data_IF_133491898510
#
_entry.id   IF_133491898510
#
_cell.length_a   1.000
_cell.length_b   1.000
_cell.length_c   1.000
_cell.angle_alpha   90.00
_cell.angle_beta   90.00
_cell.angle_gamma   90.00
#
_symmetry.space_group_name_H-M   'P 1'
#
loop_
_entity.id
_entity.type
_entity.pdbx_description
1 polymer ?
#
# COMPACT_ATOMS: atom_id res chain seq x y z
N UNK A 1 -18.66 -12.91 60.99
CA UNK A 1 -19.34 -13.53 59.50
C UNK A 1 -20.02 -13.02 58.28
N UNK A 2 -20.19 -11.52 57.98
CA UNK A 2 -20.73 -11.03 56.62
C UNK A 2 -19.54 -10.10 56.17
N UNK A 3 -18.11 -10.03 56.90
CA UNK A 3 -17.30 -9.33 56.05
C UNK A 3 -15.94 -10.13 54.84
N UNK A 4 -16.01 -11.52 55.42
CA UNK A 4 -15.71 -12.05 54.16
C UNK A 4 -15.99 -12.74 52.97
N UNK A 5 -17.27 -12.60 53.24
CA UNK A 5 -18.68 -12.90 52.02
C UNK A 5 -18.06 -11.73 50.98
N UNK A 6 -18.16 -10.75 51.12
CA UNK A 6 -17.70 -9.63 50.19
C UNK A 6 -16.56 -9.86 49.73
N UNK A 7 -15.77 -10.20 50.16
CA UNK A 7 -14.00 -10.21 49.43
C UNK A 7 -14.03 -10.84 48.73
N UNK A 8 -15.00 -12.24 48.66
CA UNK A 8 -14.77 -13.35 48.11
C UNK A 8 -15.74 -12.86 46.68
N UNK A 9 -16.91 -12.31 46.74
CA UNK A 9 -17.59 -11.87 45.55
C UNK A 9 -17.00 -10.65 44.71
N UNK A 10 -16.15 -10.12 45.10
CA UNK A 10 -15.53 -8.98 44.64
C UNK A 10 -14.20 -9.67 43.72
N UNK A 11 -13.83 -10.35 44.40
CA UNK A 11 -12.44 -11.19 43.66
C UNK A 11 -12.95 -11.96 42.37
N UNK A 12 -14.55 -13.27 42.79
CA UNK A 12 -14.97 -13.57 41.61
C UNK A 12 -14.85 -12.90 40.41
N UNK A 13 -15.24 -11.18 40.62
CA UNK A 13 -16.01 -10.23 39.90
C UNK A 13 -14.89 -10.28 38.78
N UNK A 14 -13.49 -9.76 39.90
CA UNK A 14 -12.63 -9.03 39.24
C UNK A 14 -11.82 -9.84 38.48
N UNK A 15 -11.64 -11.35 38.78
CA UNK A 15 -11.03 -12.57 37.98
C UNK A 15 -12.33 -12.74 36.81
N UNK A 16 -13.45 -12.72 36.61
CA UNK A 16 -14.30 -12.89 35.53
C UNK A 16 -13.85 -11.79 34.54
N UNK A 17 -14.11 -10.61 34.90
CA UNK A 17 -13.35 -9.66 34.55
C UNK A 17 -12.44 -9.50 33.54
N UNK A 18 -11.21 -9.66 34.53
CA UNK A 18 -9.95 -9.87 33.86
C UNK A 18 -9.61 -10.98 32.98
N UNK A 19 -10.60 -12.30 33.12
CA UNK A 19 -10.77 -13.17 32.25
C UNK A 19 -11.25 -12.97 31.14
N UNK A 20 -12.79 -11.79 31.05
CA UNK A 20 -13.42 -11.48 29.89
C UNK A 20 -12.49 -10.67 28.77
N UNK A 21 -11.60 -9.59 29.80
CA UNK A 21 -10.72 -9.02 29.40
C UNK A 21 -9.49 -9.22 28.22
N UNK A 22 -9.15 -10.85 28.91
CA UNK A 22 -8.05 -11.83 28.55
C UNK A 22 -8.68 -12.01 27.14
N UNK A 23 -10.14 -12.67 26.94
CA UNK A 23 -10.35 -13.18 26.23
C UNK A 23 -11.08 -12.17 24.85
N UNK A 24 -11.15 -10.74 25.54
CA UNK A 24 -11.26 -9.77 24.34
C UNK A 24 -9.52 -9.36 23.55
N UNK A 25 -9.00 -9.54 24.40
CA UNK A 25 -7.43 -9.03 24.22
C UNK A 25 -6.69 -10.39 23.48
N UNK A 26 -7.36 -11.02 22.08
CA UNK A 26 -6.39 -11.44 21.16
C UNK A 26 -6.87 -13.29 21.33
N UNK A 27 -7.77 -13.93 21.18
CA UNK A 27 -8.81 -14.59 20.08
C UNK A 27 -8.12 -14.30 18.97
N UNK A 28 -6.91 -14.62 18.46
CA UNK A 28 -6.57 -14.78 16.96
C UNK A 28 -7.82 -16.01 16.60
N UNK A 29 -8.90 -15.53 15.32
CA UNK A 29 -9.43 -16.53 14.63
C UNK A 29 -8.55 -17.16 13.51
N UNK A 30 -9.01 -18.16 13.67
CA UNK A 30 -8.05 -19.43 11.86
C UNK A 30 -9.50 -18.56 11.13
N UNK A 31 -10.45 -18.40 11.38
CA UNK A 31 -11.62 -18.14 9.93
C UNK A 31 -11.92 -16.46 9.80
N UNK A 32 -11.82 -16.26 8.87
CA UNK A 32 -12.16 -14.25 8.69
C UNK A 32 -13.57 -14.16 9.39
N UNK A 33 -13.48 -13.43 9.83
CA UNK A 33 -14.53 -12.41 10.67
C UNK A 33 -15.58 -11.90 9.75
N UNK A 34 -15.20 -12.07 8.50
CA UNK A 34 -16.15 -11.18 7.67
C UNK A 34 -17.11 -12.78 7.24
N UNK A 35 -16.34 -13.95 7.48
CA UNK A 35 -17.04 -15.18 6.82
C UNK A 35 -18.52 -15.45 8.31
N UNK A 36 -17.61 -14.65 9.68
CA UNK A 36 -18.75 -14.91 10.52
C UNK A 36 -20.12 -13.69 10.64
N UNK A 37 -19.47 -12.63 9.96
CA UNK A 37 -20.68 -11.34 9.92
C UNK A 37 -21.22 -11.82 8.76
N UNK A 38 -21.27 -13.00 7.50
CA UNK A 38 -21.75 -12.87 6.52
C UNK A 38 -20.90 -11.93 4.80
N UNK A 39 -20.62 -12.25 4.30
CA UNK A 39 -20.13 -12.02 3.03
C UNK A 39 -20.34 -10.57 2.27
N UNK A 40 -21.91 -10.54 2.64
CA UNK A 40 -22.60 -9.57 2.01
C UNK A 40 -22.13 -8.42 2.24
N UNK A 41 -21.30 -7.86 2.69
CA UNK A 41 -20.82 -6.74 3.67
C UNK A 41 -19.83 -6.21 2.14
N UNK A 42 -19.01 -6.55 1.75
CA UNK A 42 -17.95 -6.56 1.22
C UNK A 42 -17.99 -5.76 -0.58
N UNK A 43 -18.53 -4.19 -0.25
CA UNK A 43 -18.44 -3.18 -1.75
C UNK A 43 -17.14 -3.37 -1.79
N UNK A 44 -16.76 -2.93 -2.72
CA UNK A 44 -15.46 -2.90 -3.62
C UNK A 44 -14.95 -1.56 -3.11
N UNK A 45 -13.58 -2.14 -3.21
CA UNK A 45 -12.50 -0.73 -2.81
C UNK A 45 -11.83 -0.32 -3.99
N UNK A 46 -12.55 0.95 -4.95
CA UNK A 46 -11.09 1.58 -5.49
C UNK A 46 -9.91 1.75 -5.14
N UNK A 47 -8.92 1.26 -5.78
CA UNK A 47 -7.72 0.98 -5.19
C UNK A 47 -7.13 2.50 -6.31
N UNK A 48 -6.50 3.45 -5.65
CA UNK A 48 -5.73 4.24 -5.85
C UNK A 48 -4.26 3.73 -6.73
N UNK A 49 -4.63 3.89 -7.69
CA UNK A 49 -4.21 3.30 -9.02
C UNK A 49 -2.91 3.99 -8.87
N UNK A 50 -2.05 4.00 -7.77
CA UNK A 50 -0.58 4.36 -7.51
C UNK A 50 0.09 3.26 -7.27
N UNK A 51 1.10 2.77 -8.57
CA UNK A 51 1.95 1.65 -7.72
C UNK A 51 3.65 2.01 -7.10
N UNK A 52 3.42 2.46 -5.84
CA UNK A 52 4.61 2.59 -5.32
C UNK A 52 4.70 0.88 -5.01
N UNK A 53 5.66 0.15 -5.32
CA UNK A 53 5.94 -1.09 -4.77
C UNK A 53 5.23 -1.55 -3.44
N UNK A 54 4.65 -2.82 -3.99
CA UNK A 54 4.12 -3.53 -2.57
C UNK A 54 3.34 -2.85 -1.94
N UNK A 55 1.50 -2.36 -2.18
CA UNK A 55 0.67 -2.53 -1.60
C UNK A 55 -0.24 -3.51 -0.95
N UNK A 56 0.56 -4.29 0.10
CA UNK A 56 0.38 -5.32 0.84
C UNK A 56 -0.67 -5.08 1.53
N UNK A 57 -1.92 -4.48 1.30
CA UNK A 57 -2.98 -3.73 2.47
C UNK A 57 -4.44 -3.34 1.19
N UNK A 58 -5.22 -3.75 1.73
CA UNK A 58 -6.73 -3.61 1.00
C UNK A 58 -7.23 -3.04 2.03
N UNK A 59 -8.90 -1.84 2.11
CA UNK A 59 -9.48 -1.76 2.85
C UNK A 59 -11.10 -2.13 2.00
N UNK A 60 -11.99 -2.73 3.06
CA UNK A 60 -13.69 -3.01 2.45
C UNK A 60 -14.01 -3.57 3.29
N UNK A 61 -15.27 -2.69 3.85
CA UNK A 61 -16.39 -2.27 4.74
C UNK A 61 -15.87 -2.70 6.45
N UNK A 62 -15.09 -1.57 6.70
CA UNK A 62 -14.82 -1.39 7.75
C UNK A 62 -13.48 -2.41 8.32
N UNK A 63 -12.94 -3.64 7.05
CA UNK A 63 -12.44 -4.74 7.14
C UNK A 63 -10.92 -3.81 6.20
N UNK A 64 -9.78 -3.72 7.17
CA UNK A 64 -8.48 -4.01 6.68
C UNK A 64 -7.82 -5.01 6.41
N UNK A 65 -7.02 -5.49 5.66
CA UNK A 65 -6.47 -6.52 4.67
C UNK A 65 -5.09 -6.24 4.78
N UNK A 66 -4.28 -7.04 5.57
CA UNK A 66 -2.97 -6.71 5.77
C UNK A 66 -1.99 -7.83 5.30
N UNK A 67 -0.80 -7.58 4.59
CA UNK A 67 0.19 -8.71 4.90
C UNK A 67 0.35 -9.07 5.69
N UNK A 68 0.93 -10.55 6.03
CA UNK A 68 1.51 -11.10 7.09
C UNK A 68 2.48 -12.30 6.55
N UNK A 69 3.64 -12.77 7.29
CA UNK A 69 4.74 -13.68 6.99
C UNK A 69 3.58 -15.41 6.64
N UNK A 70 2.64 -15.64 7.27
CA UNK A 70 1.81 -16.52 7.02
C UNK A 70 0.52 -16.56 6.13
N UNK A 71 0.08 -15.20 5.48
CA UNK A 71 -1.08 -14.69 5.37
C UNK A 71 -1.52 -13.44 5.18
N UNK A 72 -2.60 -13.50 5.04
CA UNK A 72 -3.82 -12.17 5.34
C UNK A 72 -3.86 -11.89 6.83
N UNK A 73 -4.06 -10.57 7.59
CA UNK A 73 -4.73 -10.52 8.50
C UNK A 73 -5.62 -9.81 7.62
N UNK A 74 -7.05 -9.97 8.82
CA UNK A 74 -7.69 -8.94 8.33
C UNK A 74 -8.27 -9.04 9.61
N UNK A 75 -8.50 -7.33 10.11
CA UNK A 75 -9.03 -6.31 10.93
C UNK A 75 -10.32 -5.43 10.90
N UNK A 76 -11.04 -6.24 11.70
CA UNK A 76 -12.44 -5.27 12.17
C UNK A 76 -12.20 -4.25 12.96
N UNK A 77 -12.12 -2.97 12.18
CA UNK A 77 -12.31 -2.26 12.99
C UNK A 77 -13.70 -1.82 13.97
N UNK A 78 -14.62 -1.89 13.36
CA UNK A 78 -15.97 -1.93 14.83
C UNK A 78 -15.93 -2.87 15.89
N UNK A 79 -15.24 -3.92 15.56
CA UNK A 79 -15.55 -4.68 16.71
C UNK A 79 -13.88 -4.88 17.06
N UNK A 80 -13.51 -4.46 16.76
CA UNK A 80 -11.57 -4.23 17.40
C UNK A 80 -10.91 -5.61 17.31
N UNK A 81 -11.05 -6.29 16.13
CA UNK A 81 -10.91 -8.21 16.38
C UNK A 81 -9.86 -8.48 15.26
N UNK A 82 -8.77 -9.45 15.23
CA UNK A 82 -8.35 -9.54 14.36
C UNK A 82 -8.39 -11.42 13.60
N UNK A 83 -8.55 -11.09 12.97
CA UNK A 83 -8.69 -13.12 12.28
C UNK A 83 -7.31 -13.25 11.39
N UNK A 84 -6.55 -14.48 11.12
CA UNK A 84 -5.55 -14.34 10.53
C UNK A 84 -6.26 -15.46 8.99
N UNK A 85 -6.34 -14.92 7.70
CA UNK A 85 -6.96 -16.11 7.03
C UNK A 85 -5.09 -16.68 6.22
N UNK A 86 -5.23 -18.23 6.56
CA UNK A 86 -3.49 -18.26 6.35
C UNK A 86 -4.04 -18.83 4.44
N UNK A 87 -3.04 -18.55 4.23
CA UNK A 87 -2.98 -18.49 2.87
C UNK A 87 -2.06 -19.65 2.19
N UNK A 88 -3.23 -20.59 1.14
CA UNK A 88 -2.23 -21.65 0.62
C UNK A 88 -1.33 -21.81 0.04
N UNK A 89 -0.02 -20.87 0.53
CA UNK A 89 0.79 -20.78 -1.26
C UNK A 89 2.01 -21.39 -0.85
N UNK A 90 2.32 -21.90 -2.41
CA UNK A 90 3.61 -22.63 -2.53
C UNK A 90 4.86 -21.88 -2.30
N UNK A 91 5.97 -23.03 -1.79
CA UNK A 91 7.13 -22.45 -1.17
C UNK A 91 7.57 -21.07 -2.35
N UNK A 92 8.46 -19.59 -1.83
CA UNK A 92 9.08 -18.84 -2.53
C UNK A 92 7.49 -17.95 -3.14
N UNK A 93 6.56 -18.45 -2.70
CA UNK A 93 5.59 -17.14 -2.73
C UNK A 93 5.39 -16.35 -2.39
N UNK A 94 5.13 -14.90 -3.01
CA UNK A 94 4.75 -14.15 -2.19
C UNK A 94 3.11 -13.28 -2.59
N UNK A 95 2.58 -12.65 -2.19
CA UNK A 95 1.07 -11.95 -2.68
C UNK A 95 1.30 -10.33 -2.25
N UNK A 96 0.78 -9.50 -3.19
CA UNK A 96 0.89 -8.18 -2.98
C UNK A 96 -0.53 -7.43 -3.84
N UNK A 97 -0.27 -6.17 -3.60
CA UNK A 97 -1.53 -5.60 -4.48
C UNK A 97 -3.19 -5.91 -4.76
N UNK A 98 -3.23 -6.14 -3.01
CA UNK A 98 -4.99 -6.41 -2.77
C UNK A 98 -5.47 -5.61 -3.09
N UNK A 99 -6.32 -6.04 -3.70
CA UNK A 99 -7.75 -5.70 -3.94
C UNK A 99 -9.12 -6.41 -3.67
N UNK A 100 -10.21 -5.77 -2.73
CA UNK A 100 -11.50 -6.82 -2.73
C UNK A 100 -12.52 -6.63 -3.67
N UNK A 101 -12.90 -7.28 -4.64
CA UNK A 101 -14.16 -7.15 -5.60
C UNK A 101 -15.35 -8.22 -5.18
N UNK A 102 -16.21 -7.91 -5.13
CA UNK A 102 -17.50 -8.75 -4.85
C UNK A 102 -17.01 -9.88 -4.07
N UNK A 103 -16.62 -9.60 -2.73
CA UNK A 103 -16.63 -10.27 -1.46
C UNK A 103 -15.32 -11.56 -2.08
N UNK A 104 -14.13 -11.07 -2.93
CA UNK A 104 -13.34 -11.96 -3.29
C UNK A 104 -11.54 -10.78 -3.09
N UNK A 105 -10.69 -11.52 -2.59
CA UNK A 105 -9.74 -10.77 -2.81
C UNK A 105 -9.02 -11.42 -4.13
N UNK A 106 -8.36 -10.46 -4.69
CA UNK A 106 -7.41 -10.22 -5.55
C UNK A 106 -6.16 -9.88 -4.90
N UNK A 107 -5.27 -10.58 -5.51
CA UNK A 107 -3.77 -10.14 -5.12
C UNK A 107 -3.01 -10.83 -6.55
N UNK A 108 -1.99 -9.95 -6.80
CA UNK A 108 -0.48 -10.00 -7.39
C UNK A 108 0.55 -11.42 -6.68
N UNK A 109 0.15 -12.65 -7.28
CA UNK A 109 1.10 -13.43 -6.91
C UNK A 109 2.56 -13.49 -7.52
N UNK A 110 3.41 -13.52 -6.79
CA UNK A 110 5.28 -13.68 -7.14
C UNK A 110 5.48 -15.11 -7.01
N UNK A 111 6.23 -15.74 -7.66
CA UNK A 111 6.90 -17.17 -7.06
C UNK A 111 8.14 -17.13 -7.76
N UNK A 112 9.65 -16.93 -6.61
CA UNK A 112 10.45 -16.72 -6.65
C UNK A 112 11.22 -18.99 -6.96
N UNK A 113 11.25 -18.07 -8.23
CA UNK A 113 12.42 -19.60 -9.03
C UNK A 113 13.70 -19.73 -8.73
N UNK A 114 14.37 -20.70 -7.80
CA UNK A 114 15.76 -21.00 -7.22
C UNK A 114 16.71 -21.06 -8.39
N UNK A 115 16.62 -22.28 -9.47
CA UNK A 115 16.74 -22.83 -10.18
C UNK A 115 17.53 -21.60 -11.22
N UNK A 116 16.35 -20.95 -12.02
CA UNK A 116 16.25 -19.65 -12.49
C UNK A 116 16.94 -18.41 -12.29
N UNK A 117 16.88 -18.17 -11.04
CA UNK A 117 16.99 -16.90 -10.13
C UNK A 117 15.78 -15.81 -10.30
N UNK A 118 14.76 -16.23 -10.83
CA UNK A 118 13.32 -15.20 -11.73
C UNK A 118 12.61 -15.52 -10.86
N UNK A 119 11.54 -14.18 -10.96
CA UNK A 119 9.74 -14.86 -10.66
C UNK A 119 9.21 -14.49 -11.69
N UNK A 120 8.07 -16.21 -11.81
CA UNK A 120 7.29 -16.03 -12.34
C UNK A 120 5.74 -15.00 -11.66
N UNK A 121 4.75 -14.31 -12.50
CA UNK A 121 3.94 -13.81 -12.13
C UNK A 121 2.83 -13.89 -12.53
N UNK A 122 1.44 -13.85 -11.64
CA UNK A 122 0.14 -14.16 -11.93
C UNK A 122 -0.70 -13.30 -10.89
N UNK A 123 -2.29 -12.61 -11.62
CA UNK A 123 -3.22 -12.65 -10.50
C UNK A 123 -3.62 -13.68 -9.97
N UNK A 124 -4.40 -13.47 -8.73
CA UNK A 124 -4.98 -14.83 -7.98
C UNK A 124 -6.02 -14.40 -7.15
N UNK A 125 -7.07 -15.38 -7.01
CA UNK A 125 -7.98 -15.00 -6.41
C UNK A 125 -7.78 -15.53 -4.68
N UNK A 126 -8.13 -15.30 -3.72
CA UNK A 126 -7.83 -15.89 -2.35
C UNK A 126 -9.18 -16.38 -1.87
N UNK A 127 -9.55 -17.63 -1.12
CA UNK A 127 -11.04 -17.62 -0.28
C UNK A 127 -10.43 -17.37 0.70
N UNK A 128 -11.27 -16.79 1.43
CA UNK A 128 -11.16 -16.29 2.54
C UNK A 128 -11.68 -17.31 3.96
N UNK A 129 -12.29 -18.64 3.63
CA UNK A 129 -12.28 -19.44 4.69
C UNK A 129 -11.30 -20.65 4.70
N UNK A 130 -11.16 -21.04 3.29
CA UNK A 130 -10.09 -21.99 3.30
C UNK A 130 -8.79 -21.57 2.68
N UNK A 131 -8.23 -20.36 2.28
CA UNK A 131 -6.79 -20.06 2.37
C UNK A 131 -6.55 -20.54 0.97
N UNK A 132 -7.42 -20.53 0.25
CA UNK A 132 -6.84 -21.63 -0.83
C UNK A 132 -6.98 -20.67 -2.21
N UNK A 133 -5.67 -20.34 -3.06
CA UNK A 133 -5.03 -20.13 -3.93
C UNK A 133 -5.95 -19.73 -5.57
N UNK A 134 -6.46 -19.29 -6.23
CA UNK A 134 -7.00 -19.80 -7.32
C UNK A 134 -6.60 -18.62 -8.48
N UNK A 135 -5.60 -19.05 -9.38
CA UNK A 135 -4.97 -18.54 -10.61
C UNK A 135 -6.26 -17.79 -11.44
N UNK A 136 -5.94 -16.61 -11.56
CA UNK A 136 -6.86 -15.70 -12.62
C UNK A 136 -6.45 -15.78 -14.27
N UNK A 137 -5.26 -15.39 -14.09
CA UNK A 137 -4.42 -14.91 -15.16
C UNK A 137 -2.61 -15.00 -14.65
N UNK A 138 -2.09 -15.62 -15.67
CA UNK A 138 -0.77 -15.78 -15.65
C UNK A 138 0.37 -15.08 -16.30
N UNK A 139 0.88 -14.39 -15.97
CA UNK A 139 2.10 -13.15 -16.88
C UNK A 139 2.66 -14.28 -17.89
N UNK A 140 2.84 -13.88 -19.19
CA UNK A 140 4.34 -14.47 -19.99
C UNK A 140 5.00 -14.65 -19.08
N UNK A 141 6.12 -16.25 -19.41
CA UNK A 141 7.60 -16.04 -18.72
C UNK A 141 8.37 -15.13 -19.13
N UNK A 142 9.17 -14.72 -17.55
CA UNK A 142 9.79 -13.80 -17.62
C UNK A 142 9.75 -11.92 -17.73
N UNK A 143 8.04 -11.95 -17.25
CA UNK A 143 7.78 -10.78 -17.89
C UNK A 143 7.40 -10.37 -16.32
N UNK A 144 7.78 -9.29 -15.85
CA UNK A 144 7.03 -8.60 -14.68
C UNK A 144 5.70 -7.84 -14.64
N UNK A 145 4.65 -8.42 -13.21
CA UNK A 145 3.63 -7.64 -13.17
C UNK A 145 3.59 -6.84 -12.36
N UNK A 146 3.17 -5.56 -12.15
CA UNK A 146 3.60 -4.54 -11.42
C UNK A 146 1.81 -4.53 -10.53
N UNK A 147 1.95 -3.72 -9.82
CA UNK A 147 0.17 -3.62 -8.86
C UNK A 147 -1.18 -3.39 -10.03
N UNK A 148 -1.82 -4.47 -9.42
CA UNK A 148 -3.15 -4.04 -9.97
C UNK A 148 -3.96 -2.88 -9.33
N UNK A 149 -5.40 -2.43 -9.91
CA UNK A 149 -6.53 -2.51 -9.54
C UNK A 149 -7.45 -2.95 -10.51
N UNK A 150 -8.77 -2.37 -9.88
CA UNK A 150 -10.17 -2.83 -10.38
C UNK A 150 -11.14 -2.28 -10.53
N UNK A 151 -11.93 -2.04 -11.80
CA UNK A 151 -12.92 -1.00 -11.58
C UNK A 151 -14.10 -1.72 -11.61
N UNK A 152 -14.95 -0.73 -11.30
CA UNK A 152 -16.60 -0.97 -11.05
C UNK A 152 -17.30 -2.35 -10.83
N UNK A 153 -16.83 -2.52 -12.44
CA UNK A 153 -17.64 -3.44 -13.42
C UNK A 153 -16.49 -5.01 -13.11
N UNK A 154 -15.64 -4.82 -12.65
CA UNK A 154 -14.46 -5.84 -11.94
C UNK A 154 -13.40 -6.21 -13.29
N UNK A 155 -13.18 -5.25 -13.89
CA UNK A 155 -12.33 -5.21 -14.96
C UNK A 155 -10.86 -5.10 -14.39
N UNK A 156 -9.73 -6.08 -14.43
CA UNK A 156 -8.41 -6.10 -13.84
C UNK A 156 -7.49 -4.61 -14.82
N UNK A 157 -7.22 -3.95 -14.07
CA UNK A 157 -5.47 -3.06 -14.89
C UNK A 157 -4.58 -3.44 -13.98
N UNK A 158 -3.58 -3.39 -15.43
CA UNK A 158 -2.43 -4.09 -14.17
C UNK A 158 -1.05 -3.44 -15.37
N UNK A 159 0.01 -2.94 -15.01
CA UNK A 159 1.60 -3.17 -16.42
C UNK A 159 2.01 -4.38 -15.98
N UNK A 160 2.23 -4.82 -17.29
CA UNK A 160 3.12 -5.79 -17.73
C UNK A 160 4.21 -5.64 -18.43
N UNK A 161 5.19 -6.12 -18.54
CA UNK A 161 6.22 -6.02 -19.48
C UNK A 161 7.83 -6.67 -19.11
N UNK A 162 8.58 -6.31 -20.19
CA UNK A 162 9.60 -6.59 -19.78
C UNK A 162 10.78 -5.79 -19.89
N UNK A 163 11.68 -4.80 -19.08
CA UNK A 163 12.39 -4.23 -18.98
C UNK A 163 13.55 -3.87 -19.81
N UNK A 164 13.59 -3.53 -21.06
CA UNK A 164 15.53 -3.76 -21.85
C UNK A 164 15.61 -2.24 -21.96
N UNK A 165 16.90 -1.69 -21.26
CA UNK A 165 17.10 -0.69 -21.43
C UNK A 165 17.49 0.27 -22.57
N UNK A 166 17.74 -0.92 -23.97
CA UNK A 166 17.95 -0.27 -25.21
C UNK A 166 16.88 -0.50 -26.15
N UNK A 167 15.38 -0.61 -25.80
CA UNK A 167 14.30 -0.88 -26.01
C UNK A 167 13.73 0.77 -25.85
N UNK A 168 13.71 1.62 -26.91
CA UNK A 168 12.70 3.28 -26.69
C UNK A 168 11.97 3.04 -27.96
N UNK A 169 11.00 4.41 -27.76
CA UNK A 169 10.62 4.90 -28.74
C UNK A 169 11.31 5.98 -29.18
N UNK A 170 10.32 6.58 -30.77
CA UNK A 170 11.07 7.90 -30.99
C UNK A 170 11.63 9.19 -29.90
N UNK A 171 10.86 9.16 -29.03
CA UNK A 171 11.35 10.08 -27.95
C UNK A 171 11.76 9.66 -27.02
N UNK A 172 12.58 8.77 -27.30
CA UNK A 172 13.70 7.97 -25.99
C UNK A 172 12.52 7.73 -24.62
N UNK A 173 11.64 7.27 -24.76
CA UNK A 173 11.02 6.58 -23.60
C UNK A 173 10.79 5.14 -23.87
N UNK A 174 11.17 4.28 -23.19
CA UNK A 174 10.94 2.47 -22.87
C UNK A 174 9.50 2.55 -23.32
N UNK A 175 9.42 1.53 -23.96
CA UNK A 175 8.64 0.47 -24.63
C UNK A 175 8.77 -0.81 -24.00
N UNK A 176 9.30 -1.33 -23.16
CA UNK A 176 9.05 -2.45 -22.41
C UNK A 176 8.28 -2.78 -21.90
N UNK A 177 7.17 -1.81 -20.74
CA UNK A 177 6.11 -2.38 -20.41
C UNK A 177 4.73 -1.50 -20.65
N UNK A 178 3.29 -2.01 -20.42
CA UNK A 178 2.11 -1.92 -21.13
C UNK A 178 1.36 -1.96 -20.15
N UNK A 179 0.68 -0.84 -19.96
CA UNK A 179 -0.74 -0.83 -19.22
C UNK A 179 -2.21 -1.84 -20.08
N UNK A 180 -2.31 -2.84 -19.24
CA UNK A 180 -3.37 -3.50 -19.69
C UNK A 180 -4.82 -3.89 -19.41
N UNK A 181 -5.58 -3.93 -19.89
CA UNK A 181 -7.01 -4.24 -19.54
C UNK A 181 -7.46 -5.75 -19.31
N UNK A 182 -7.89 -6.33 -18.33
CA UNK A 182 -8.08 -7.73 -18.42
C UNK A 182 -9.34 -8.04 -17.80
N UNK A 183 -10.62 -8.17 -18.86
CA UNK A 183 -12.09 -8.29 -18.60
C UNK A 183 -11.99 -9.89 -18.27
N UNK A 184 -12.53 -10.01 -16.62
CA UNK A 184 -13.02 -10.83 -15.97
C UNK A 184 -13.96 -12.33 -16.61
N UNK A 185 -14.83 -11.27 -17.41
CA UNK A 185 -16.19 -11.96 -18.14
C UNK A 185 -15.99 -12.82 -19.05
N UNK A 186 -14.83 -12.91 -19.90
CA UNK A 186 -14.28 -13.15 -21.19
C UNK A 186 -13.37 -13.53 -20.92
N UNK A 187 -12.12 -13.41 -19.96
CA UNK A 187 -10.88 -13.90 -20.00
C UNK A 187 -9.90 -13.28 -21.48
N UNK A 188 -10.47 -11.78 -21.54
CA UNK A 188 -9.72 -11.24 -22.67
C UNK A 188 -8.34 -10.19 -22.12
N UNK A 189 -7.66 -10.28 -22.60
CA UNK A 189 -6.69 -9.09 -22.14
C UNK A 189 -6.32 -8.05 -23.22
N UNK A 190 -6.09 -6.54 -23.34
CA UNK A 190 -6.41 -5.90 -24.63
C UNK A 190 -5.32 -4.75 -24.05
N UNK A 191 -4.34 -4.26 -24.87
CA UNK A 191 -3.35 -3.54 -24.31
C UNK A 191 -3.73 -1.65 -23.95
N UNK A 192 -4.00 -1.33 -23.41
CA UNK A 192 -4.21 0.22 -23.41
C UNK A 192 -3.04 1.41 -24.07
N UNK A 193 -2.16 1.23 -23.95
CA UNK A 193 -0.70 2.12 -23.81
C UNK A 193 0.31 1.52 -23.19
N UNK A 194 1.07 2.50 -23.62
CA UNK A 194 2.85 2.06 -23.22
C UNK A 194 2.86 2.88 -21.63
N UNK A 195 3.01 2.15 -20.46
CA UNK A 195 3.33 2.45 -19.21
C UNK A 195 4.05 1.85 -18.24
N UNK A 196 4.80 2.73 -17.06
CA UNK A 196 5.63 2.55 -15.82
C UNK A 196 4.33 2.17 -14.56
N UNK A 197 4.07 2.44 -14.33
CA UNK A 197 2.48 3.08 -13.49
C UNK A 197 1.58 4.13 -14.15
N UNK A 198 0.45 3.42 -13.75
CA UNK A 198 -0.71 4.14 -14.14
C UNK A 198 -1.88 4.81 -12.94
N UNK A 199 -2.47 5.15 -12.84
CA UNK A 199 -3.71 6.34 -12.42
C UNK A 199 -4.89 6.38 -13.09
N UNK A 200 -5.92 5.78 -12.71
CA UNK A 200 -7.25 6.34 -13.23
C UNK A 200 -8.21 6.75 -12.34
N UNK A 201 -8.78 8.15 -12.32
CA UNK A 201 -9.71 8.30 -12.00
C UNK A 201 -10.63 9.60 -12.86
N UNK A 202 -11.96 10.30 -12.87
CA UNK A 202 -12.87 10.55 -13.11
C UNK A 202 -13.02 10.20 -14.63
N UNK A 203 -12.74 9.17 -15.64
CA UNK A 203 -12.43 8.63 -16.54
C UNK A 203 -11.58 9.15 -17.24
N UNK A 204 -10.21 9.82 -16.29
CA UNK A 204 -9.29 9.82 -17.16
C UNK A 204 -7.88 8.56 -16.95
N UNK A 205 -7.31 8.44 -17.39
CA UNK A 205 -6.03 7.72 -17.50
C UNK A 205 -4.64 9.04 -17.05
N UNK A 206 -4.03 8.68 -15.79
CA UNK A 206 -2.46 9.50 -16.07
C UNK A 206 -1.64 8.06 -15.77
N UNK A 207 -0.64 8.74 -16.19
CA UNK A 207 0.38 7.28 -16.42
C UNK A 207 1.77 8.08 -16.77
N UNK A 208 3.13 6.86 -16.13
CA UNK A 208 4.21 7.52 -16.48
C UNK A 208 5.13 6.62 -17.54
N UNK A 209 5.96 7.25 -18.00
CA UNK A 209 6.77 6.98 -18.94
C UNK A 209 8.48 7.07 -18.70
N UNK A 210 9.17 6.02 -18.67
CA UNK A 210 10.60 5.98 -18.07
C UNK A 210 11.26 6.36 -19.24
N UNK A 211 12.11 7.28 -19.56
CA UNK A 211 13.13 7.85 -20.39
C UNK A 211 14.45 7.46 -19.86
N UNK A 212 14.81 6.16 -20.35
CA UNK A 212 16.41 5.47 -19.60
C UNK A 212 17.07 6.72 -20.01
N UNK A 213 17.51 7.14 -21.41
CA UNK A 213 18.39 7.91 -21.13
C UNK A 213 19.13 9.35 -20.03
N UNK A 214 17.86 9.85 -19.68
CA UNK A 214 18.23 10.99 -18.67
C UNK A 214 17.55 10.40 -17.34
N UNK A 215 17.10 8.73 -17.13
CA UNK A 215 16.73 8.14 -16.20
C UNK A 215 15.79 9.55 -15.61
N UNK A 216 14.64 9.77 -16.09
CA UNK A 216 13.57 10.20 -15.87
C UNK A 216 12.41 9.47 -16.15
N UNK A 217 11.43 10.15 -14.82
CA UNK A 217 9.70 9.37 -15.02
C UNK A 217 9.14 10.49 -15.30
N UNK A 218 8.56 10.31 -17.03
CA UNK A 218 7.70 11.63 -17.18
C UNK A 218 5.84 11.08 -17.04
N UNK A 219 5.38 12.05 -16.85
CA UNK A 219 3.93 12.24 -16.48
C UNK A 219 3.06 12.30 -17.68
N UNK A 220 2.01 11.15 -17.67
CA UNK A 220 0.94 11.77 -19.37
C UNK A 220 -0.12 11.72 -18.63
N UNK A 221 -0.92 12.14 -19.83
CA UNK A 221 -2.42 12.21 -18.95
C UNK A 221 -3.12 11.63 -20.45
N UNK A 222 -4.02 11.29 -20.78
CA UNK A 222 -5.34 10.73 -21.71
C UNK A 222 -6.55 10.52 -21.05
N UNK A 223 -7.59 10.66 -21.72
CA UNK A 223 -8.82 10.12 -21.67
C UNK A 223 -9.08 8.93 -21.51
N UNK A 224 -9.87 8.69 -20.55
CA UNK A 224 -10.00 6.15 -20.39
C UNK A 224 -10.38 5.71 -21.34
N UNK A 225 -11.41 6.97 -22.46
CA UNK A 225 -12.37 6.16 -23.43
C UNK A 225 -11.04 6.23 -24.85
N UNK A 226 -10.56 7.12 -24.95
CA UNK A 226 -9.68 7.16 -25.95
C UNK A 226 -8.24 7.14 -25.54
N UNK A 227 -7.26 5.86 -24.82
CA UNK A 227 -6.13 6.32 -24.52
C UNK A 227 -5.06 6.70 -25.36
N UNK A 228 -5.35 6.78 -26.55
CA UNK A 228 -4.20 7.21 -27.60
C UNK A 228 -4.34 8.29 -28.22
N UNK A 229 -5.28 9.54 -27.47
CA UNK A 229 -5.11 10.53 -26.86
C UNK A 229 -4.48 11.25 -25.88
N UNK A 230 -3.02 10.62 -26.11
CA UNK A 230 -1.89 11.67 -24.80
C UNK A 230 -1.23 12.42 -25.26
N UNK A 231 -1.63 13.17 -24.12
CA UNK A 231 -0.86 14.65 -23.77
C UNK A 231 0.30 14.33 -22.84
N UNK A 232 1.77 14.89 -23.67
CA UNK A 232 2.78 14.77 -22.44
C UNK A 232 2.70 16.25 -21.83
N UNK A 233 2.46 16.12 -20.33
CA UNK A 233 2.43 17.41 -19.51
C UNK A 233 3.71 17.81 -19.08
N UNK A 234 5.13 18.08 -19.79
CA UNK A 234 5.95 18.41 -19.70
C UNK A 234 7.01 17.99 -17.71
N UNK A 235 5.99 17.14 -16.86
CA UNK A 235 6.37 17.15 -15.22
C UNK A 235 7.00 15.76 -15.51
N UNK A 236 8.71 15.67 -15.04
CA UNK A 236 9.41 14.32 -14.24
C UNK A 236 8.79 14.29 -13.04
N UNK A 237 8.49 13.15 -12.69
CA UNK A 237 7.80 12.85 -11.35
C UNK A 237 8.47 12.03 -10.33
N UNK A 238 9.86 11.48 -11.07
CA UNK A 238 11.11 10.69 -10.33
C UNK A 238 11.84 10.14 -11.19
N UNK A 239 12.60 9.61 -10.85
CA UNK A 239 14.09 8.51 -11.71
C UNK A 239 13.57 6.78 -11.06
N UNK A 240 14.15 6.25 -11.61
CA UNK A 240 13.89 4.90 -11.69
C UNK A 240 15.11 4.23 -10.83
N UNK A 241 16.38 4.91 -11.05
CA UNK A 241 17.72 4.59 -10.60
C UNK A 241 17.77 4.91 -8.99
N UNK A 242 17.24 5.99 -8.46
CA UNK A 242 17.68 6.47 -7.33
C UNK A 242 16.54 6.43 -6.53
N UNK A 243 17.13 5.66 -5.92
CA UNK A 243 16.48 4.83 -4.34
C UNK A 243 15.50 5.94 -3.22
N UNK A 244 16.31 7.26 -3.25
CA UNK A 244 15.79 8.39 -2.55
C UNK A 244 14.74 9.27 -3.39
N UNK A 245 14.52 8.90 -4.73
CA UNK A 245 13.59 9.46 -5.42
C UNK A 245 12.46 8.73 -5.89
N UNK A 246 11.07 8.41 -5.30
CA UNK A 246 10.06 7.85 -5.56
C UNK A 246 9.63 8.38 -6.51
N UNK A 247 9.11 7.87 -7.31
CA UNK A 247 8.45 8.44 -8.65
C UNK A 247 7.04 8.26 -7.91
N UNK A 248 6.24 9.66 -7.50
CA UNK A 248 4.45 10.08 -7.39
C UNK A 248 4.53 11.17 -7.76
N UNK A 249 2.88 11.15 -8.40
CA UNK A 249 1.91 11.85 -8.45
C UNK A 249 0.58 11.26 -7.63
N UNK A 250 -0.15 11.95 -7.68
CA UNK A 250 -1.62 11.81 -7.33
C UNK A 250 -2.25 13.41 -7.90
N UNK A 251 -3.22 12.55 -8.88
CA UNK A 251 -4.46 13.75 -9.01
C UNK A 251 -5.80 13.45 -8.29
N UNK A 252 -5.92 14.86 -8.49
CA UNK A 252 -7.74 15.11 -7.10
C UNK A 252 -7.55 16.70 -7.60
N UNK A 253 -9.24 16.79 -7.55
CA UNK A 253 -9.72 17.73 -7.89
C UNK A 253 -9.31 18.72 -9.18
N UNK A 254 -9.33 17.95 -10.11
CA UNK A 254 -8.83 18.42 -11.30
C UNK A 254 -7.50 19.23 -11.64
N UNK A 255 -6.81 18.86 -10.57
CA UNK A 255 -5.27 19.09 -10.54
C UNK A 255 -4.22 17.73 -10.39
N UNK A 256 -3.17 18.17 -10.64
CA UNK A 256 -2.30 16.59 -10.18
C UNK A 256 -1.18 17.39 -9.11
N UNK A 257 -0.67 16.61 -8.03
CA UNK A 257 0.00 16.85 -7.21
C UNK A 257 1.07 15.91 -7.61
N UNK A 258 2.45 16.49 -7.13
CA UNK A 258 3.34 15.65 -7.47
C UNK A 258 4.99 15.90 -7.01
N UNK A 259 6.10 14.66 -6.50
CA UNK A 259 6.88 15.59 -6.38
C UNK A 259 8.29 14.74 -7.33
N UNK A 260 9.13 15.55 -7.40
CA UNK A 260 10.29 15.25 -7.91
C UNK A 260 11.64 14.64 -7.58
N UNK A 261 11.25 14.20 -6.21
CA UNK A 261 11.40 13.41 -5.29
C UNK A 261 12.73 14.95 -4.50
N UNK A 262 12.66 15.54 -4.34
CA UNK A 262 13.07 16.56 -3.29
C UNK A 262 11.99 16.83 -2.08
N UNK A 263 12.75 18.15 -1.87
CA UNK A 263 12.10 18.88 -0.53
C UNK A 263 10.67 19.60 -1.03
N UNK A 264 9.87 19.43 -1.58
CA UNK A 264 9.05 20.19 -2.82
C UNK A 264 7.86 19.58 -3.21
N UNK A 265 6.76 19.88 -2.58
CA UNK A 265 5.48 19.41 -3.25
C UNK A 265 4.95 20.22 -4.46
N UNK A 266 4.70 19.76 -5.38
CA UNK A 266 4.38 20.72 -6.47
C UNK A 266 2.62 20.21 -6.81
N UNK A 267 1.84 21.19 -7.31
CA UNK A 267 0.36 20.80 -8.16
C UNK A 267 0.84 21.25 -9.27
N UNK A 268 0.05 20.48 -10.22
CA UNK A 268 0.13 21.19 -11.66
C UNK A 268 -1.51 21.26 -11.90
N UNK A 269 -1.99 22.53 -12.52
CA UNK A 269 -3.09 22.72 -13.10
C UNK A 269 -3.34 22.50 -14.16
N UNK A 270 -4.40 21.74 -14.25
CA UNK A 270 -4.89 20.71 -15.74
C UNK A 270 -5.72 21.97 -16.81
N UNK A 271 -6.27 22.31 -16.19
CA UNK A 271 -6.76 24.06 -16.85
C UNK A 271 -5.88 24.95 -17.71
N UNK A 272 -5.01 25.39 -16.93
CA UNK A 272 -4.40 26.40 -17.29
C UNK A 272 -2.39 25.88 -17.67
N UNK A 273 -2.13 24.47 -17.42
CA UNK A 273 -0.92 23.89 -17.82
C UNK A 273 0.00 24.26 -16.96
N UNK A 274 -0.02 24.89 -15.84
CA UNK A 274 1.09 25.29 -14.90
C UNK A 274 1.18 24.57 -13.71
N UNK A 275 2.76 24.83 -13.50
CA UNK A 275 2.60 23.64 -11.75
C UNK A 275 3.02 25.18 -11.02
N UNK A 276 2.70 25.04 -9.91
CA UNK A 276 3.17 25.93 -8.73
C UNK A 276 3.51 25.09 -7.37
N UNK A 277 4.18 25.86 -6.60
CA UNK A 277 4.76 25.10 -5.07
C UNK A 277 3.93 24.92 -4.21
N UNK A 278 3.16 23.76 -3.79
CA UNK A 278 2.41 23.71 -2.57
C UNK A 278 2.61 23.95 -1.11
N UNK A 279 3.75 23.09 -1.11
CA UNK A 279 4.67 23.06 0.02
C UNK A 279 6.43 23.01 -0.04
N UNK A 280 7.12 23.43 1.06
CA UNK A 280 8.68 23.37 0.98
C UNK A 280 9.19 22.65 2.58
N UNK A 281 9.33 21.44 2.26
CA UNK A 281 10.21 21.28 3.27
C UNK A 281 11.44 20.98 3.84
N UNK A 282 11.79 21.00 5.37
CA UNK A 282 13.45 21.22 5.46
C UNK A 282 14.82 21.08 4.24
N UNK A 283 15.56 21.77 3.97
CA UNK A 283 16.38 21.32 3.04
C UNK A 283 17.13 20.03 3.37
N UNK A 284 17.71 19.77 1.47
CA UNK A 284 17.74 17.58 1.70
C UNK A 284 16.41 16.90 2.20
N UNK A 285 15.17 17.36 2.13
CA UNK A 285 14.05 16.39 2.46
C UNK A 285 14.02 15.73 1.40
N UNK A 286 12.80 14.88 1.39
CA UNK A 286 12.84 13.97 0.05
C UNK A 286 11.13 13.79 0.33
N UNK A 287 10.09 14.24 -0.44
CA UNK A 287 9.18 13.73 -0.36
C UNK A 287 9.11 12.28 -0.75
N UNK A 288 8.25 11.23 0.18
CA UNK A 288 8.25 9.90 -0.75
C UNK A 288 6.90 9.42 -0.80
N UNK A 289 5.86 10.22 -0.32
CA UNK A 289 4.43 9.86 -0.37
C UNK A 289 3.52 10.73 0.44
N UNK A 290 2.33 11.22 -0.70
CA UNK A 290 1.35 11.71 -0.30
C UNK A 290 -0.11 11.57 -0.70
N UNK A 291 -0.99 11.92 -0.31
CA UNK A 291 -2.85 11.71 -0.93
C UNK A 291 -3.79 12.93 0.21
N UNK A 292 -4.50 13.10 -0.42
CA UNK A 292 -5.68 13.51 -0.13
C UNK A 292 -6.44 12.78 1.73
N UNK A 293 -6.38 12.52 2.59
CA UNK A 293 -7.24 12.12 3.65
C UNK A 293 -8.14 13.05 4.27
N UNK A 294 -9.54 12.62 4.33
CA UNK A 294 -10.58 13.76 5.65
C UNK A 294 -9.89 15.13 4.81
N UNK A 295 -10.09 15.57 3.20
CA UNK A 295 -9.94 16.92 2.75
C UNK A 295 -8.34 17.61 3.51
N UNK A 296 -7.53 16.63 3.91
CA UNK A 296 -6.34 16.83 4.09
C UNK A 296 -5.01 16.11 3.67
N UNK A 297 -4.23 17.03 3.82
CA UNK A 297 -3.21 16.02 2.23
C UNK A 297 -1.88 15.99 3.45
N UNK A 298 -1.81 14.40 3.40
CA UNK A 298 -1.25 13.87 4.56
C UNK A 298 0.11 13.81 3.42
N UNK A 299 1.44 14.23 4.20
CA UNK A 299 2.76 13.67 3.24
C UNK A 299 3.64 13.31 4.43
N UNK A 300 4.03 12.28 3.80
CA UNK A 300 5.62 11.93 4.92
C UNK A 300 6.96 11.98 3.55
N UNK A 301 7.52 12.04 4.64
CA UNK A 301 8.56 12.79 4.06
C UNK A 301 10.08 12.47 4.85
N UNK A 302 11.02 12.10 3.64
CA UNK A 302 12.16 11.74 4.92
C UNK A 302 13.02 12.73 4.62
N UNK A 303 13.36 13.14 5.84
CA UNK A 303 13.99 14.22 6.48
C UNK A 303 15.52 14.17 6.96
N UNK A 304 16.56 14.91 7.05
CA UNK A 304 17.46 14.89 8.14
C UNK A 304 17.09 15.13 9.50
N UNK A 305 17.31 14.32 10.43
CA UNK A 305 16.94 13.96 12.08
C UNK A 305 17.71 15.24 12.45
N UNK A 306 17.25 15.31 13.60
CA UNK A 306 17.66 16.71 14.49
C UNK A 306 19.43 16.89 14.25
N UNK A 307 20.35 15.98 14.49
CA UNK A 307 21.54 15.67 14.71
C UNK A 307 21.93 16.04 13.80
N UNK A 308 21.69 15.95 12.39
CA UNK A 308 21.72 16.29 10.97
C UNK A 308 22.49 15.32 10.21
N UNK A 309 23.01 13.94 11.18
CA UNK A 309 23.60 12.81 10.46
C UNK A 309 22.84 11.77 9.54
N UNK A 310 21.72 11.25 9.94
CA UNK A 310 21.05 10.36 9.46
C UNK A 310 20.06 10.97 9.10
N UNK A 311 18.74 10.21 8.36
CA UNK A 311 17.81 10.01 8.21
C UNK A 311 16.72 10.01 9.13
N UNK A 312 15.35 10.60 8.62
CA UNK A 312 14.20 10.12 9.21
C UNK A 312 13.05 10.07 8.36
N UNK A 313 11.98 9.22 8.95
CA UNK A 313 10.89 9.73 8.32
C UNK A 313 9.75 10.46 9.18
N UNK A 314 8.99 11.47 8.76
CA UNK A 314 8.41 12.22 9.00
C UNK A 314 6.98 12.31 8.86
N UNK A 315 5.86 12.25 9.34
CA UNK A 315 4.47 12.18 8.74
C UNK A 315 4.05 13.65 8.90
N UNK A 316 3.54 14.30 8.14
CA UNK A 316 3.11 15.27 8.29
C UNK A 316 1.75 15.57 7.66
N UNK A 317 0.14 16.87 8.20
CA UNK A 317 -0.63 16.96 7.40
C UNK A 317 -0.10 18.33 6.82
N UNK A 318 -0.57 19.32 5.81
CA UNK A 318 -0.75 20.46 5.44
C UNK A 318 -2.33 21.02 5.66
N UNK A 319 -1.41 22.28 6.76
CA UNK A 319 -2.59 23.40 6.85
C UNK A 319 -3.37 23.87 6.26
N UNK A 320 -4.81 24.60 5.81
CA UNK A 320 -4.96 25.47 5.28
C UNK A 320 -4.41 26.74 4.49
N UNK A 321 -3.14 26.76 5.06
CA UNK A 321 -2.16 27.82 4.54
C UNK A 321 -0.91 26.94 3.55
N UNK A 322 -1.21 25.43 3.32
CA UNK A 322 -0.24 24.56 3.13
C UNK A 322 1.26 24.52 3.70
N UNK A 323 1.18 24.84 5.16
CA UNK A 323 2.23 24.58 5.74
C UNK A 323 2.20 23.01 6.63
N UNK A 324 3.57 22.64 6.64
CA UNK A 324 3.39 21.62 7.14
C UNK A 324 3.35 21.76 8.53
N UNK A 325 2.68 20.39 9.17
CA UNK A 325 2.15 20.67 10.74
C UNK A 325 2.50 19.09 10.89
N UNK A 326 3.40 18.85 11.74
CA UNK A 326 3.94 17.31 11.97
C UNK A 326 3.53 16.34 13.07
N UNK A 327 2.82 15.81 12.35
CA UNK A 327 1.84 14.49 13.31
C UNK A 327 3.22 13.48 13.76
N UNK A 328 3.83 12.73 13.58
CA UNK A 328 4.67 11.66 13.47
C UNK A 328 6.02 11.48 13.22
N UNK A 329 6.58 11.27 13.73
CA UNK A 329 8.15 10.78 13.18
C UNK A 329 8.67 9.39 13.77
N UNK A 330 9.84 8.91 13.13
CA UNK A 330 10.65 8.03 13.92
C UNK A 330 11.13 7.78 14.81
N UNK A 331 11.11 9.03 15.39
CA UNK A 331 12.08 8.98 17.23
C UNK A 331 10.84 8.82 17.97
N UNK A 332 9.31 8.80 17.55
CA UNK A 332 8.70 9.36 18.55
C UNK A 332 7.81 7.63 18.72
N UNK A 333 7.93 6.76 17.50
CA UNK A 333 7.07 5.25 16.86
C UNK A 333 8.09 4.64 17.55
N UNK A 334 9.87 4.68 17.83
CA UNK A 334 10.41 4.19 18.17
C UNK A 334 11.83 4.53 19.40
N UNK A 335 11.06 4.64 20.40
CA UNK A 335 11.83 5.21 21.51
C UNK A 335 12.70 4.02 22.14
N UNK A 336 12.40 3.05 22.11
CA UNK A 336 13.37 2.00 22.49
C UNK A 336 14.38 1.35 21.81
N UNK A 337 14.49 1.97 20.37
CA UNK A 337 15.68 1.59 19.38
C UNK A 337 16.55 2.82 19.14
N UNK A 338 17.44 3.59 19.95
CA UNK A 338 17.91 4.85 19.49
C UNK A 338 18.69 4.77 18.45
N UNK A 339 17.97 5.70 17.62
CA UNK A 339 19.05 6.17 16.35
C UNK A 339 19.77 5.39 15.78
N UNK A 340 18.95 5.05 14.60
CA UNK A 340 20.03 4.36 13.41
C UNK A 340 18.97 4.04 11.79
N UNK A 341 17.71 3.73 12.06
CA UNK A 341 16.89 3.28 10.88
C UNK A 341 15.88 4.23 10.77
N UNK A 342 15.35 3.99 9.30
CA UNK A 342 13.99 4.57 8.85
C UNK A 342 13.01 3.13 9.48
N UNK A 343 12.16 4.02 10.50
CA UNK A 343 11.04 3.45 11.00
C UNK A 343 9.79 2.81 10.02
N UNK A 344 9.14 4.18 9.62
CA UNK A 344 8.35 4.16 8.77
C UNK A 344 8.70 3.54 7.53
N UNK A 345 7.85 1.76 7.26
CA UNK A 345 8.01 1.52 6.19
C UNK A 345 7.07 1.77 4.96
N UNK A 346 5.90 1.80 4.90
CA UNK A 346 4.42 2.43 4.22
C UNK A 346 3.22 3.18 4.83
N UNK A 347 2.41 3.87 3.78
CA UNK A 347 1.60 3.71 4.09
C UNK A 347 0.49 3.97 3.10
N UNK A 348 -0.51 3.70 3.62
CA UNK A 348 -1.73 3.48 2.42
C UNK A 348 -3.15 4.53 2.88
N UNK A 349 -3.06 5.18 2.40
CA UNK A 349 -5.20 6.10 2.24
C UNK A 349 -5.88 5.45 0.91
N UNK A 350 -6.81 5.01 1.84
CA UNK A 350 -7.76 3.87 1.37
C UNK A 350 -8.46 5.15 0.53
N UNK A 351 -9.13 4.71 -0.66
CA UNK A 351 -9.87 5.37 -1.15
C UNK A 351 -11.49 5.24 -0.60
N UNK A 352 -12.65 6.34 -0.48
CA UNK A 352 -13.95 6.04 0.00
C UNK A 352 -14.00 5.63 1.91
N UNK A 353 -12.60 5.90 2.38
CA UNK A 353 -12.21 5.83 4.12
C UNK A 353 -12.13 7.04 4.08
N UNK A 354 -13.24 7.67 4.73
CA UNK A 354 -12.66 9.16 5.70
C UNK A 354 -12.23 9.35 7.01
N UNK A 355 -11.70 8.25 7.98
CA UNK A 355 -12.03 8.07 9.42
C UNK A 355 -10.68 7.45 9.18
N UNK A 356 -10.14 6.92 8.72
CA UNK A 356 -8.68 6.59 8.79
C UNK A 356 -7.85 5.98 7.50
N UNK A 357 -6.58 5.98 8.04
CA UNK A 357 -5.15 5.46 6.92
C UNK A 357 -4.74 4.30 7.57
N UNK A 358 -3.86 3.57 6.82
CA UNK A 358 -2.41 2.82 7.64
C UNK A 358 -1.41 3.42 7.43
N UNK A 359 -0.95 3.33 8.37
CA UNK A 359 0.76 3.21 8.38
C UNK A 359 1.18 2.24 8.93
N UNK A 360 2.59 1.49 7.99
CA UNK A 360 3.52 0.32 8.67
C UNK A 360 4.63 1.11 8.88
N UNK A 361 4.92 0.33 9.94
CA UNK A 361 6.60 0.41 10.55
C UNK A 361 7.41 -0.96 10.56
N UNK A 362 8.86 -0.51 10.14
CA UNK A 362 9.88 -1.66 10.30
C UNK A 362 10.96 -1.67 11.65
N UNK A 363 11.12 -2.78 12.12
CA UNK A 363 11.92 -2.68 13.30
C UNK A 363 13.13 -3.86 12.72
N UNK A 364 14.09 -3.49 12.81
CA UNK A 364 15.24 -4.18 12.45
C UNK A 364 15.48 -5.52 13.27
N UNK A 365 15.28 -5.78 14.79
CA UNK A 365 14.96 -6.55 15.59
C UNK A 365 13.61 -7.33 15.38
N UNK A 366 13.19 -7.20 14.22
CA UNK A 366 12.12 -8.47 14.28
C UNK A 366 10.76 -8.57 13.77
N UNK A 367 9.82 -7.11 13.65
CA UNK A 367 9.02 -7.00 13.67
C UNK A 367 8.17 -6.19 12.80
N UNK A 368 7.40 -6.13 12.15
CA UNK A 368 6.46 -4.74 11.09
C UNK A 368 5.70 -4.84 12.06
N UNK A 369 4.78 -3.75 12.29
CA UNK A 369 3.87 -3.33 13.22
C UNK A 369 2.74 -2.58 12.18
N UNK A 370 1.38 -2.66 11.86
CA UNK A 370 0.58 -1.69 11.10
C UNK A 370 -0.34 -0.94 11.93
N UNK A 371 -0.70 0.32 11.86
CA UNK A 371 -1.44 1.39 12.66
C UNK A 371 -2.38 1.98 11.75
N UNK A 372 -3.81 1.97 12.06
CA UNK A 372 -4.87 2.94 11.90
C UNK A 372 -4.19 4.16 12.23
N UNK A 373 -4.70 4.80 11.81
CA UNK A 373 -4.34 6.48 12.12
C UNK A 373 -5.65 7.22 11.80
N UNK A 374 -6.68 7.70 12.87
CA UNK A 374 -7.50 8.16 12.64
C UNK A 374 -7.46 9.61 12.52
N UNK A 375 -8.57 10.12 12.00
CA UNK A 375 -8.87 11.78 11.63
C UNK A 375 -8.38 12.58 12.49
N UNK A 376 -8.21 12.52 14.18
CA UNK A 376 -7.66 13.24 14.72
C UNK A 376 -5.95 12.67 15.04
N UNK A 377 -5.54 12.01 13.73
CA UNK A 377 -4.03 11.44 13.66
C UNK A 377 -3.40 10.91 15.32
N UNK A 378 -4.41 10.14 15.86
CA UNK A 378 -4.52 8.36 16.86
C UNK A 378 -3.94 7.83 16.09
N UNK A 379 -2.97 6.82 16.59
CA UNK A 379 -2.31 6.01 16.25
C UNK A 379 -2.86 4.52 17.19
N UNK A 380 -3.90 3.79 16.34
CA UNK A 380 -4.38 2.16 17.05
C UNK A 380 -3.62 1.18 16.31
N UNK A 381 -2.58 0.55 17.20
CA UNK A 381 -2.12 -0.28 16.89
C UNK A 381 -2.97 -1.68 16.56
N UNK A 382 -2.88 -2.18 15.18
CA UNK A 382 -3.96 -3.69 15.41
C UNK A 382 -2.88 -5.08 15.34
N UNK A 383 -1.79 -4.58 14.32
CA UNK A 383 -0.83 -6.04 14.16
C UNK A 383 0.34 -5.26 15.12
N UNK A 384 1.06 -6.38 15.79
CA UNK A 384 2.47 -6.34 15.55
C UNK A 384 3.43 -7.53 15.54
N UNK A 385 4.10 -8.11 14.37
CA UNK A 385 4.34 -9.24 14.27
C UNK A 385 3.79 -9.09 12.64
N UNK A 386 4.15 -8.82 11.99
CA UNK A 386 3.53 -9.00 10.26
C UNK A 386 4.20 -9.13 9.11
N UNK A 387 4.57 -8.72 8.07
CA UNK A 387 4.98 -9.06 6.44
C UNK A 387 7.00 -9.77 7.00
N UNK A 388 7.54 -9.55 8.27
CA UNK A 388 9.04 -10.22 8.78
C UNK A 388 8.71 -10.51 9.86
N UNK A 389 8.99 -11.71 10.20
CA UNK A 389 9.39 -12.54 11.64
C UNK A 389 10.00 -13.21 11.25
N UNK A 390 11.43 -12.56 12.00
CA UNK A 390 12.64 -13.16 11.93
C UNK A 390 13.15 -14.56 12.66
N UNK A 391 12.12 -13.89 13.74
CA UNK A 391 12.13 -15.18 15.03
C UNK A 391 11.63 -16.93 14.41
N UNK A 392 10.58 -16.16 13.81
CA UNK A 392 9.76 -17.92 12.75
C UNK A 392 11.20 -18.50 12.05
N UNK A 393 11.83 -17.37 11.64
CA UNK A 393 12.87 -17.65 10.39
C UNK A 393 14.03 -18.48 11.30
N UNK A 394 14.45 -17.95 12.42
CA UNK A 394 15.35 -18.83 13.27
C UNK A 394 14.89 -20.30 13.93
N UNK A 395 13.22 -20.44 14.12
CA UNK A 395 12.83 -21.93 14.64
C UNK A 395 12.79 -22.59 13.55
N UNK A 396 12.66 -22.70 11.97
CA UNK A 396 12.80 -22.94 11.31
C UNK A 396 14.60 -23.85 10.46
N UNK A 397 15.57 -22.43 10.83
CA UNK A 397 16.66 -22.83 10.48
C UNK A 397 17.08 -23.82 11.69
N UNK A 398 16.48 -23.91 12.65
CA UNK A 398 17.09 -24.91 14.02
C UNK A 398 16.71 -26.11 13.96
N UNK A 399 15.15 -26.61 13.17
CA UNK A 399 15.04 -27.76 12.60
C UNK A 399 15.52 -28.41 11.21
N UNK A 400 16.20 -27.73 10.46
CA UNK A 400 17.24 -27.89 9.35
C UNK A 400 18.73 -28.58 9.98
#
# INVERSE_FOLDING_TARGET
MKTKIIIATAAVIIAAVAVTLFISLGTKSDKAVSSEKGQQELSASPTNLLCPEASSTAFANNFVYYKTYDGIAEYDIESDSLAMIKVKLQEYSNLSCYTIYDDVIYAVRSVYNSATQKEDYSIVTVDYNSGEVTEVYSAPKDSILGCMSMDKDGDIYFVEGKYKKSETDENGFSTGYSLYKYALKNSDKSEITKANTYYISDGKLYFTRLCPKTDTVRLFIAPLSDPQNVKDTGIDVGSQISENTPYMYYPADGDVYYSNGKNKLYRYNEDNEKSDTVCTFKDKSFVRYFQYFNNTMIVLVREPNDNGKMYQYVLYYLDNDNKPQKIIDDAKLNEKYFYGYEYIDYMTIFNNCEDYFLLSTYNPDADTAAYLVDKDFKLHKFISNGEWDYDTYAEIQSEM
#
